data_IF_302862568947
#
_entry.id   IF_302862568947
#
_cell.length_a   1.000
_cell.length_b   1.000
_cell.length_c   1.000
_cell.angle_alpha   90.00
_cell.angle_beta   90.00
_cell.angle_gamma   90.00
#
_symmetry.space_group_name_H-M   'P 1'
#
loop_
_entity.id
_entity.type
_entity.pdbx_description
1 polymer ?
#
# COMPACT_ATOMS: atom_id res chain seq x y z
N UNK A 1 -7.56 14.64 -24.21
CA UNK A 1 -6.81 14.89 -23.03
C UNK A 1 -5.74 14.25 -22.95
N UNK A 2 -4.54 15.00 -22.61
CA UNK A 2 -3.19 14.37 -22.59
C UNK A 2 -2.85 13.32 -21.54
N UNK A 3 -2.60 12.17 -21.31
CA UNK A 3 -2.44 11.01 -20.23
C UNK A 3 -1.26 11.94 -19.58
N UNK A 4 -0.66 11.97 -18.57
CA UNK A 4 0.88 11.87 -18.61
C UNK A 4 1.73 10.81 -18.83
N UNK A 5 2.81 11.51 -19.14
CA UNK A 5 3.48 10.42 -20.27
C UNK A 5 3.47 9.43 -19.33
N UNK A 6 3.88 9.12 -18.24
CA UNK A 6 3.89 7.65 -17.62
C UNK A 6 2.84 6.74 -17.16
N UNK A 7 2.06 6.93 -17.71
CA UNK A 7 0.33 6.01 -18.09
C UNK A 7 0.58 5.43 -19.37
N UNK A 8 1.74 5.75 -20.39
CA UNK A 8 2.27 5.02 -21.56
C UNK A 8 2.70 4.69 -21.56
N UNK A 9 3.58 4.07 -20.28
CA UNK A 9 4.48 3.44 -20.39
C UNK A 9 4.24 1.75 -20.39
N UNK A 10 4.75 0.64 -20.62
CA UNK A 10 5.25 -1.11 -20.36
C UNK A 10 4.99 -1.31 -18.93
N UNK A 11 5.50 -0.71 -18.62
CA UNK A 11 5.38 -1.06 -16.91
C UNK A 11 4.05 -1.11 -15.67
N UNK A 12 3.54 -2.38 -15.76
CA UNK A 12 2.93 -1.94 -14.74
C UNK A 12 2.85 -1.22 -13.34
N UNK A 13 4.28 -1.42 -12.98
CA UNK A 13 4.69 -0.84 -11.83
C UNK A 13 5.17 0.64 -11.62
N UNK A 14 5.24 0.71 -12.91
CA UNK A 14 5.46 2.30 -12.73
C UNK A 14 4.04 2.92 -12.70
N UNK A 15 2.94 2.21 -13.45
CA UNK A 15 1.91 3.20 -14.00
C UNK A 15 0.98 2.84 -12.21
N UNK A 16 1.37 1.83 -11.66
CA UNK A 16 1.08 1.83 -10.15
C UNK A 16 1.20 2.67 -9.27
N UNK A 17 2.33 2.54 -9.19
CA UNK A 17 3.12 3.79 -8.64
C UNK A 17 2.73 5.09 -8.74
N UNK A 18 2.73 5.81 -9.97
CA UNK A 18 2.10 7.21 -10.56
C UNK A 18 0.75 7.25 -10.09
N UNK A 19 -0.28 6.06 -10.19
CA UNK A 19 -1.89 6.29 -9.71
C UNK A 19 -1.62 6.31 -8.17
N UNK A 20 -0.91 5.51 -7.45
CA UNK A 20 -0.48 5.91 -6.13
C UNK A 20 -0.35 7.05 -5.70
N UNK A 21 0.53 7.84 -6.02
CA UNK A 21 1.03 9.14 -6.06
C UNK A 21 0.33 9.90 -6.00
N UNK A 22 -0.54 9.91 -7.17
CA UNK A 22 -1.39 11.10 -7.64
C UNK A 22 -2.52 10.98 -6.02
N UNK A 23 -3.35 9.72 -5.72
CA UNK A 23 -4.08 9.72 -4.46
C UNK A 23 -3.41 10.18 -3.39
N UNK A 24 -2.14 9.80 -3.04
CA UNK A 24 -1.29 10.05 -1.38
C UNK A 24 -1.14 11.84 -1.76
N UNK A 25 -0.97 12.69 -3.15
CA UNK A 25 -1.18 13.67 -3.08
C UNK A 25 -2.52 14.66 -3.16
N UNK A 26 -3.62 13.71 -2.81
CA UNK A 26 -4.84 13.92 -3.42
C UNK A 26 -5.08 15.53 -4.47
N UNK A 27 -4.46 14.98 -5.66
CA UNK A 27 -4.38 15.90 -6.63
C UNK A 27 -5.77 15.88 -7.45
N UNK A 28 -6.59 16.21 -6.93
CA UNK A 28 -7.93 16.53 -7.71
C UNK A 28 -7.90 16.93 -9.49
N UNK A 29 -7.01 16.80 -9.50
CA UNK A 29 -6.86 17.56 -11.05
C UNK A 29 -6.62 15.92 -11.97
N UNK A 30 -6.02 15.52 -11.08
CA UNK A 30 -5.89 13.65 -11.60
C UNK A 30 -6.73 13.39 -11.84
N UNK A 31 -8.05 13.27 -11.27
CA UNK A 31 -8.91 12.41 -11.06
C UNK A 31 -9.63 12.11 -13.00
N UNK A 32 -9.31 13.26 -14.03
CA UNK A 32 -10.01 12.13 -15.37
C UNK A 32 -8.81 11.37 -15.75
N UNK A 33 -7.27 11.19 -15.71
CA UNK A 33 -6.63 10.31 -16.00
C UNK A 33 -6.98 8.80 -15.08
N UNK A 34 -7.51 9.17 -13.48
CA UNK A 34 -7.42 7.94 -12.71
C UNK A 34 -8.61 7.11 -13.38
N UNK A 35 -9.79 8.06 -13.67
CA UNK A 35 -10.98 7.30 -14.32
C UNK A 35 -10.63 6.50 -15.96
N UNK A 36 -9.63 7.91 -16.62
CA UNK A 36 -9.70 6.80 -17.74
C UNK A 36 -9.03 5.40 -17.52
N UNK A 37 -7.81 5.34 -16.46
CA UNK A 37 -6.74 4.14 -16.46
C UNK A 37 -7.84 2.89 -15.51
N UNK A 38 -8.82 3.43 -15.12
CA UNK A 38 -10.13 2.55 -14.29
C UNK A 38 -10.83 1.91 -15.19
N UNK A 39 -11.37 2.89 -16.12
CA UNK A 39 -12.15 2.46 -17.06
C UNK A 39 -11.72 1.57 -18.38
N UNK A 40 -10.50 1.46 -18.25
CA UNK A 40 -9.15 0.79 -18.90
C UNK A 40 -9.23 -0.93 -19.05
N UNK A 41 -10.42 -1.76 -19.74
CA UNK A 41 -9.87 -3.27 -19.95
C UNK A 41 -9.10 -3.72 -20.37
N UNK A 42 -8.24 -3.20 -20.83
CA UNK A 42 -6.61 -3.64 -21.56
C UNK A 42 -5.41 -3.50 -20.67
N UNK A 43 -5.84 -2.68 -19.70
CA UNK A 43 -5.35 -2.21 -18.17
C UNK A 43 -4.82 -3.41 -17.64
N UNK A 44 -3.60 -3.46 -16.64
CA UNK A 44 -3.51 -4.39 -15.80
C UNK A 44 -4.20 -4.08 -14.81
N UNK A 45 -4.80 -5.19 -14.29
CA UNK A 45 -5.55 -5.22 -13.17
C UNK A 45 -4.92 -4.23 -11.95
N UNK A 46 -3.81 -4.61 -11.90
CA UNK A 46 -3.31 -3.94 -10.51
C UNK A 46 -3.12 -2.09 -10.77
N UNK A 47 -2.61 -1.97 -12.02
CA UNK A 47 -2.81 -0.62 -12.22
C UNK A 47 -4.32 -0.45 -11.98
N UNK A 48 -5.35 -0.91 -12.25
CA UNK A 48 -7.00 -0.29 -12.63
C UNK A 48 -7.26 -0.35 -11.28
N UNK A 49 -6.92 -1.29 -10.12
CA UNK A 49 -7.20 -1.20 -8.57
C UNK A 49 -6.71 0.28 -7.92
N UNK A 50 -5.44 0.57 -8.35
CA UNK A 50 -4.53 1.79 -7.62
C UNK A 50 -5.44 2.92 -7.97
N UNK A 51 -5.34 2.62 -9.20
CA UNK A 51 -6.15 4.19 -9.81
C UNK A 51 -7.92 4.20 -9.16
N UNK A 52 -8.38 3.08 -8.98
CA UNK A 52 -9.82 3.47 -8.26
C UNK A 52 -9.79 3.62 -6.56
N UNK A 53 -8.35 2.93 -6.15
CA UNK A 53 -7.67 3.63 -4.60
C UNK A 53 -7.05 4.94 -4.82
N UNK A 54 -6.79 4.98 -5.69
CA UNK A 54 -6.07 6.67 -5.75
C UNK A 54 -7.45 8.01 -5.66
N UNK A 55 -8.43 7.52 -6.78
CA UNK A 55 -9.78 7.85 -6.75
C UNK A 55 -10.17 8.09 -4.77
N UNK A 56 -10.47 7.11 -4.42
CA UNK A 56 -11.21 7.16 -2.98
C UNK A 56 -9.93 7.78 -2.20
N UNK A 57 -8.93 8.38 -2.43
CA UNK A 57 -7.70 8.61 -1.45
C UNK A 57 -7.95 9.95 -1.74
N UNK A 58 -8.56 10.60 -2.85
CA UNK A 58 -8.35 11.93 -3.13
C UNK A 58 -10.03 12.18 -2.60
N UNK A 59 -10.49 11.51 -2.52
CA UNK A 59 -11.88 11.40 -2.33
C UNK A 59 -13.38 12.31 -2.39
N UNK A 60 -13.30 12.72 -4.13
CA UNK A 60 -14.05 13.40 -4.44
C UNK A 60 -15.35 12.95 -4.86
N UNK A 61 -16.96 13.18 -4.03
CA UNK A 61 -17.97 12.72 -3.95
C UNK A 61 -18.45 12.70 -5.68
N UNK A 62 -18.08 13.68 -6.57
CA UNK A 62 -18.88 13.61 -8.40
C UNK A 62 -17.79 12.27 -8.67
N UNK A 63 -17.24 11.36 -8.10
CA UNK A 63 -16.43 10.40 -9.05
C UNK A 63 -17.04 8.56 -8.20
N UNK A 64 -18.08 8.73 -7.27
CA UNK A 64 -18.95 7.98 -6.33
C UNK A 64 -19.49 6.88 -8.11
N UNK A 65 -19.84 7.96 -8.67
CA UNK A 65 -20.84 7.34 -10.27
C UNK A 65 -19.98 6.45 -10.89
N UNK A 66 -18.60 6.76 -11.30
CA UNK A 66 -17.27 5.68 -11.86
C UNK A 66 -16.67 4.97 -10.88
N UNK A 67 -16.78 5.54 -9.49
CA UNK A 67 -16.32 3.53 -8.75
C UNK A 67 -17.98 2.84 -8.73
N UNK A 68 -19.17 3.20 -8.62
CA UNK A 68 -20.14 2.40 -8.81
C UNK A 68 -20.02 1.32 -9.95
N UNK A 69 -19.81 1.69 -11.14
CA UNK A 69 -19.72 1.33 -12.18
C UNK A 69 -18.74 0.18 -12.62
N UNK A 70 -18.27 0.15 -11.43
CA UNK A 70 -16.77 -0.94 -11.68
C UNK A 70 -17.01 -2.07 -10.46
N UNK A 71 -17.84 -1.76 -9.40
CA UNK A 71 -18.71 -2.66 -8.74
C UNK A 71 -19.03 -4.37 -9.57
N UNK A 72 -18.93 -4.26 -10.28
CA UNK A 72 -18.95 -5.46 -11.11
C UNK A 72 -18.23 -5.69 -12.36
N UNK A 73 -16.84 -5.00 -12.20
CA UNK A 73 -15.76 -5.54 -13.32
C UNK A 73 -15.30 -7.15 -12.77
N UNK A 74 -14.76 -7.63 -14.20
CA UNK A 74 -14.45 -8.93 -14.29
C UNK A 74 -13.36 -8.88 -13.39
N UNK A 75 -12.46 -8.22 -12.94
CA UNK A 75 -11.42 -8.26 -12.05
C UNK A 75 -12.01 -8.04 -10.38
N UNK A 76 -11.51 -9.30 -9.81
CA UNK A 76 -12.17 -9.27 -8.31
C UNK A 76 -11.47 -8.03 -7.59
N UNK A 77 -10.01 -7.90 -7.24
CA UNK A 77 -9.25 -6.83 -6.75
C UNK A 77 -10.00 -5.52 -6.89
N UNK A 78 -10.10 -5.19 -8.73
CA UNK A 78 -10.39 -3.92 -8.76
C UNK A 78 -12.24 -3.63 -8.45
N UNK A 79 -13.14 -4.54 -8.48
CA UNK A 79 -14.37 -4.43 -7.51
C UNK A 79 -14.67 -4.26 -6.69
N UNK A 80 -13.75 -4.66 -5.39
CA UNK A 80 -13.62 -4.70 -4.28
C UNK A 80 -12.64 -3.49 -3.53
N UNK A 81 -11.67 -3.10 -4.47
CA UNK A 81 -11.15 -1.52 -4.14
C UNK A 81 -12.32 -0.36 -4.57
N UNK A 82 -12.83 -0.75 -5.83
CA UNK A 82 -14.26 0.34 -5.71
C UNK A 82 -15.33 0.09 -4.74
N UNK A 83 -15.36 -0.90 -4.33
CA UNK A 83 -16.13 -0.76 -2.88
C UNK A 83 -15.60 -0.08 -1.70
N UNK A 84 -14.57 -0.23 -1.35
CA UNK A 84 -13.31 -0.01 -0.19
C UNK A 84 -13.24 1.98 -0.70
N UNK A 85 -13.08 2.17 -1.76
CA UNK A 85 -13.33 3.80 -1.91
C UNK A 85 -14.53 4.38 -2.11
N UNK A 86 -15.24 3.96 -2.14
CA UNK A 86 -16.74 4.64 -1.97
C UNK A 86 -16.91 4.52 -0.65
N UNK A 87 -16.53 3.02 0.03
CA UNK A 87 -16.75 3.47 2.05
C UNK A 87 -15.97 4.89 2.23
N UNK A 88 -14.80 4.41 1.74
CA UNK A 88 -13.79 5.86 2.03
C UNK A 88 -14.55 7.35 1.61
N UNK A 89 -14.82 7.34 0.45
CA UNK A 89 -15.84 8.60 0.19
C UNK A 89 -16.86 8.57 1.12
N UNK A 90 -17.81 8.33 1.49
CA UNK A 90 -18.47 8.46 2.12
C UNK A 90 -18.61 8.67 3.90
N UNK A 91 -17.50 7.53 4.14
CA UNK A 91 -16.60 8.36 5.42
C UNK A 91 -15.92 9.60 5.21
N UNK A 92 -15.52 9.96 5.08
CA UNK A 92 -14.61 11.50 4.51
C UNK A 92 -15.53 12.55 4.38
N UNK A 93 -16.66 12.10 3.76
CA UNK A 93 -17.64 13.48 3.70
C UNK A 93 -18.36 13.42 4.38
N UNK A 94 -18.26 12.32 5.77
CA UNK A 94 -19.68 12.19 6.79
C UNK A 94 -19.03 13.13 8.16
N UNK A 95 -20.15 13.54 8.84
CA UNK A 95 -19.77 13.81 9.89
C UNK A 95 -18.48 13.58 10.96
N UNK A 96 -18.39 12.13 10.78
CA UNK A 96 -17.44 11.92 11.84
C UNK A 96 -16.25 11.89 10.98
N UNK A 97 -16.24 11.46 9.60
CA UNK A 97 -14.57 11.78 9.00
C UNK A 97 -14.38 13.02 8.93
N UNK A 98 -15.41 14.05 8.57
CA UNK A 98 -14.82 15.62 8.73
C UNK A 98 -13.88 16.00 10.14
N UNK A 99 -14.86 15.13 11.50
CA UNK A 99 -14.67 15.88 12.55
C UNK A 99 -12.99 14.89 12.69
N UNK A 100 -12.87 13.74 12.03
CA UNK A 100 -11.49 13.08 12.27
C UNK A 100 -10.31 14.43 11.56
N UNK A 101 -10.70 14.77 10.73
CA UNK A 101 -9.72 15.42 9.43
C UNK A 101 -8.98 16.97 10.51
N UNK A 102 -10.00 17.39 11.02
CA UNK A 102 -10.20 18.05 11.64
C UNK A 102 -9.27 18.30 13.12
N UNK A 103 -9.40 16.80 13.61
CA UNK A 103 -8.48 16.51 15.09
C UNK A 103 -7.13 15.85 14.79
N UNK A 104 -7.07 15.67 13.22
CA UNK A 104 -5.78 15.38 12.84
C UNK A 104 -4.99 15.95 11.85
N UNK A 105 -5.26 17.63 11.61
CA UNK A 105 -4.92 18.94 11.57
C UNK A 105 -4.12 19.88 12.57
N UNK A 106 -4.89 19.08 13.70
CA UNK A 106 -4.86 20.56 15.35
C UNK A 106 -4.14 19.66 15.90
N UNK A 107 -3.57 18.39 15.42
CA UNK A 107 -2.54 17.84 16.51
C UNK A 107 -1.06 17.83 16.16
N UNK A 108 -0.51 18.30 17.22
CA UNK A 108 0.97 18.77 17.08
C UNK A 108 1.79 17.48 16.69
N UNK A 109 1.21 16.09 16.82
CA UNK A 109 2.03 14.90 16.32
C UNK A 109 2.14 14.97 15.56
N UNK A 110 3.28 14.65 14.74
CA UNK A 110 4.33 14.11 13.40
C UNK A 110 2.97 12.67 13.06
N UNK A 111 2.56 12.61 11.86
CA UNK A 111 1.83 11.28 12.02
C UNK A 111 2.84 10.27 11.71
N UNK A 112 2.63 9.07 12.52
CA UNK A 112 3.20 8.17 12.62
C UNK A 112 3.95 7.31 11.27
N UNK A 113 2.42 7.62 10.44
CA UNK A 113 2.87 7.03 8.90
C UNK A 113 1.45 8.47 8.11
N UNK A 114 2.66 8.66 6.96
CA UNK A 114 2.66 9.63 5.98
C UNK A 114 1.39 9.02 4.85
N UNK A 115 0.79 7.96 4.63
CA UNK A 115 0.37 7.54 3.64
C UNK A 115 -0.73 7.73 4.01
N UNK A 116 -2.28 8.22 3.02
CA UNK A 116 -3.66 7.75 3.30
C UNK A 116 -3.74 6.52 3.00
N UNK A 117 -4.46 6.08 3.69
CA UNK A 117 -5.07 4.55 4.32
C UNK A 117 -6.11 4.28 3.47
N UNK A 118 -6.71 3.26 2.61
CA UNK A 118 -7.60 2.90 2.00
C UNK A 118 -9.28 2.95 2.81
N UNK A 119 -8.90 2.55 4.43
CA UNK A 119 -9.80 2.54 5.25
C UNK A 119 -9.35 3.32 6.70
N UNK A 120 -10.20 4.03 7.27
CA UNK A 120 -9.20 4.97 8.53
C UNK A 120 -9.62 4.06 9.97
N UNK A 121 -8.94 3.63 10.58
CA UNK A 121 -8.74 2.68 12.32
C UNK A 121 -10.27 2.57 12.39
N UNK A 122 -10.64 1.58 13.02
CA UNK A 122 -11.39 1.63 13.81
C UNK A 122 -11.60 2.17 15.06
N UNK A 123 -10.62 2.32 15.74
CA UNK A 123 -10.30 2.77 17.40
C UNK A 123 -10.76 4.40 17.16
N UNK A 124 -10.34 4.92 18.15
CA UNK A 124 -10.50 6.24 18.79
C UNK A 124 -8.38 6.39 19.02
N UNK A 125 -7.94 5.38 19.08
CA UNK A 125 -6.30 5.12 18.75
C UNK A 125 -5.61 6.39 17.68
N UNK A 126 -6.47 7.37 17.13
CA UNK A 126 -5.87 8.21 16.30
C UNK A 126 -6.03 9.28 16.86
N UNK A 127 -7.13 9.70 18.12
CA UNK A 127 -7.62 11.09 18.92
C UNK A 127 -6.84 11.03 19.59
N UNK A 128 -5.86 10.74 19.78
CA UNK A 128 -4.33 11.21 20.74
C UNK A 128 -4.19 9.96 22.15
N UNK A 129 -2.99 9.64 22.33
CA UNK A 129 -2.59 8.64 22.91
C UNK A 129 -3.52 7.10 23.46
N UNK A 130 -2.86 6.05 22.46
CA UNK A 130 -2.84 4.96 22.70
C UNK A 130 -3.16 4.20 23.91
N UNK A 131 -4.26 3.61 24.90
CA UNK A 131 -4.97 3.17 25.74
C UNK A 131 -3.49 1.76 26.20
N UNK A 132 -2.95 1.74 26.82
CA UNK A 132 -2.35 -0.06 27.35
C UNK A 132 -2.65 -1.04 27.24
N UNK A 133 -4.30 -1.41 27.34
CA UNK A 133 -5.18 -2.14 26.76
C UNK A 133 -5.26 -2.56 25.25
N UNK A 134 -5.31 -1.30 24.63
CA UNK A 134 -5.10 -1.66 22.96
C UNK A 134 -4.18 -2.83 22.85
N UNK A 135 -3.26 -2.73 22.94
CA UNK A 135 -2.18 -4.23 23.05
C UNK A 135 -2.37 -5.76 23.66
N UNK A 136 -3.32 -5.72 24.61
CA UNK A 136 -3.50 -6.70 25.69
C UNK A 136 -4.01 -7.62 24.47
N UNK A 137 -3.22 -9.51 24.89
CA UNK A 137 -3.20 -10.97 24.22
C UNK A 137 -4.85 -10.51 23.68
N UNK A 138 -6.12 -10.44 24.51
CA UNK A 138 -7.38 -10.20 23.90
C UNK A 138 -7.61 -9.11 23.15
N UNK A 139 -6.62 -8.00 23.22
CA UNK A 139 -7.28 -7.10 21.90
C UNK A 139 -6.64 -7.86 20.46
N UNK A 140 -5.33 -8.12 20.93
CA UNK A 140 -4.78 -9.00 19.50
C UNK A 140 -6.01 -9.95 18.93
N UNK A 141 -6.22 -10.95 19.35
CA UNK A 141 -7.06 -11.83 19.08
C UNK A 141 -8.54 -11.47 19.12
N UNK A 142 -9.16 -10.59 19.52
CA UNK A 142 -10.37 -9.71 19.18
C UNK A 142 -10.38 -8.95 17.24
N UNK A 143 -9.00 -8.18 17.26
CA UNK A 143 -8.59 -8.19 16.17
C UNK A 143 -8.37 -8.94 15.13
N UNK A 144 -7.58 -10.33 15.36
CA UNK A 144 -7.64 -10.98 14.69
C UNK A 144 -8.33 -11.78 13.86
N UNK A 145 -9.85 -12.22 14.97
CA UNK A 145 -11.14 -12.77 14.98
C UNK A 145 -11.86 -11.49 13.63
N UNK A 146 -11.57 -10.61 13.91
CA UNK A 146 -12.21 -9.64 13.05
C UNK A 146 -11.30 -9.61 11.54
N UNK A 147 -10.33 -9.60 11.39
CA UNK A 147 -9.68 -9.53 10.19
C UNK A 147 -9.64 -10.77 9.45
N UNK A 148 -10.03 -12.04 10.06
CA UNK A 148 -9.69 -13.55 9.70
C UNK A 148 -11.63 -13.69 9.22
N UNK A 149 -12.61 -12.39 9.79
CA UNK A 149 -13.95 -13.12 9.46
C UNK A 149 -14.68 -12.80 8.02
N UNK A 150 -14.43 -13.42 7.25
CA UNK A 150 -15.14 -13.19 5.71
C UNK A 150 -16.21 -12.73 6.18
N UNK A 151 -16.76 -12.89 6.85
CA UNK A 151 -18.60 -12.30 6.90
C UNK A 151 -18.77 -10.78 7.18
N UNK A 152 -17.55 -10.14 7.15
CA UNK A 152 -17.34 -8.70 8.00
C UNK A 152 -16.89 -7.92 6.52
N UNK A 153 -18.14 -7.19 6.48
CA UNK A 153 -17.15 -6.54 4.80
C UNK A 153 -15.88 -5.75 4.76
N UNK A 154 -15.62 -5.92 3.90
CA UNK A 154 -13.89 -6.18 3.34
C UNK A 154 -13.22 -4.40 3.90
N UNK A 155 -13.82 -3.32 3.73
CA UNK A 155 -13.62 -1.90 4.37
C UNK A 155 -13.89 -2.31 5.71
N UNK A 156 -14.52 -2.98 6.53
CA UNK A 156 -14.07 -3.02 8.28
C UNK A 156 -13.53 -3.79 8.62
N UNK A 157 -12.95 -5.67 8.14
CA UNK A 157 -11.84 -5.98 8.20
C UNK A 157 -10.23 -4.81 7.75
N UNK A 158 -10.50 -3.65 7.00
CA UNK A 158 -9.58 -3.36 6.65
C UNK A 158 -9.03 -2.26 7.98
N UNK A 159 -10.33 -1.59 8.30
CA UNK A 159 -9.79 -0.69 9.48
C UNK A 159 -9.62 -1.44 10.85
N UNK A 160 -10.11 -2.89 11.30
CA UNK A 160 -9.71 -3.19 12.16
C UNK A 160 -8.17 -3.68 12.32
N UNK A 161 -7.03 -3.39 11.68
CA UNK A 161 -5.60 -3.23 11.98
C UNK A 161 -5.54 -1.63 11.89
N UNK A 162 -4.96 -1.15 12.91
CA UNK A 162 -4.47 -0.13 13.06
C UNK A 162 -2.49 0.14 13.15
N UNK A 163 -2.49 0.46 12.16
CA UNK A 163 -0.64 1.17 11.89
C UNK A 163 -0.13 1.81 12.87
N UNK A 164 0.30 1.16 14.14
CA UNK A 164 1.00 2.33 15.07
C UNK A 164 1.97 1.71 15.16
N UNK A 165 2.91 2.64 15.79
CA UNK A 165 4.39 1.97 15.92
C UNK A 165 4.54 1.05 17.06
N UNK A 166 3.78 0.89 18.39
CA UNK A 166 2.89 0.26 19.05
C UNK A 166 2.88 -1.22 18.64
N UNK A 167 2.10 -1.84 17.51
CA UNK A 167 1.74 -2.85 16.96
C UNK A 167 2.93 -3.87 16.35
N UNK A 168 4.25 -3.41 16.64
CA UNK A 168 5.17 -4.23 16.00
C UNK A 168 5.70 -5.34 16.75
N UNK A 169 4.91 -5.51 17.97
CA UNK A 169 4.95 -6.59 18.57
C UNK A 169 5.11 -8.22 17.72
N UNK A 170 5.75 -9.05 18.34
CA UNK A 170 5.38 -10.29 17.76
C UNK A 170 4.18 -10.90 17.41
N UNK A 171 3.70 -10.51 18.33
CA UNK A 171 2.08 -11.36 18.64
C UNK A 171 1.19 -10.12 17.60
N UNK A 172 1.37 -8.94 17.51
CA UNK A 172 0.65 -8.73 16.59
C UNK A 172 0.96 -8.76 14.99
N UNK A 173 1.85 -8.72 14.76
CA UNK A 173 2.59 -9.45 13.66
C UNK A 173 1.98 -10.46 13.10
N UNK A 174 2.04 -11.28 13.74
CA UNK A 174 1.60 -12.72 13.99
C UNK A 174 0.24 -12.65 13.69
N UNK A 175 -0.39 -12.13 14.28
CA UNK A 175 -2.39 -11.93 14.11
C UNK A 175 -2.45 -11.26 12.05
N UNK A 176 -1.80 -10.05 12.20
CA UNK A 176 -2.01 -9.33 10.57
C UNK A 176 -1.24 -10.92 9.88
N UNK A 177 -0.13 -11.81 9.97
CA UNK A 177 0.43 -12.16 9.76
C UNK A 177 -0.93 -13.63 8.86
N UNK A 178 -1.65 -14.09 9.86
CA UNK A 178 -2.46 -14.65 9.87
C UNK A 178 -3.52 -14.34 8.42
N UNK A 179 -3.57 -13.27 8.08
CA UNK A 179 -4.97 -12.21 7.00
C UNK A 179 -4.07 -13.34 5.57
N UNK A 180 -2.99 -13.46 5.45
CA UNK A 180 -1.75 -14.16 4.23
C UNK A 180 -2.93 -15.50 3.54
N UNK A 181 -3.95 -15.90 4.84
CA UNK A 181 -4.83 -17.22 3.97
C UNK A 181 -5.55 -16.92 3.60
N UNK A 182 -6.46 -15.48 3.25
CA UNK A 182 -7.61 -15.14 2.93
C UNK A 182 -7.17 -15.30 1.52
N UNK A 183 -8.68 -15.51 0.93
CA UNK A 183 -8.69 -15.64 -1.43
C UNK A 183 -8.62 -14.33 -1.49
N UNK A 184 -8.86 -13.03 -1.07
CA UNK A 184 -8.79 -12.24 -1.84
C UNK A 184 -7.29 -11.58 -2.13
N UNK A 185 -6.57 -11.41 -3.49
CA UNK A 185 -5.38 -10.50 -3.42
C UNK A 185 -5.22 -9.25 -2.95
N UNK A 186 -6.35 -8.49 -3.08
CA UNK A 186 -6.55 -7.24 -2.68
C UNK A 186 -6.13 -7.08 -1.23
N UNK A 187 -7.01 -7.91 -0.41
CA UNK A 187 -6.39 -8.05 0.85
C UNK A 187 -5.32 -8.23 1.29
N UNK A 188 -4.96 -9.59 0.94
CA UNK A 188 -3.52 -9.83 0.99
C UNK A 188 -2.14 -9.02 0.88
N UNK A 189 -2.49 -8.39 -0.24
CA UNK A 189 -1.49 -7.14 -0.79
C UNK A 189 -1.25 -6.01 0.22
N UNK A 190 -2.85 -5.42 0.57
CA UNK A 190 -3.03 -4.97 1.66
C UNK A 190 -2.20 -4.95 3.19
N UNK A 191 -1.83 -6.27 3.67
CA UNK A 191 -1.39 -6.85 4.18
C UNK A 191 -0.03 -6.61 4.43
N UNK A 192 0.90 -6.85 3.18
CA UNK A 192 2.17 -6.62 2.77
C UNK A 192 2.49 -5.79 2.92
N UNK A 193 1.17 -4.03 2.54
CA UNK A 193 1.64 -2.93 2.17
C UNK A 193 2.01 -2.66 3.83
N UNK A 194 1.12 -2.63 4.79
CA UNK A 194 1.10 -2.68 6.10
C UNK A 194 2.29 -3.01 6.91
N UNK A 195 2.79 -4.35 6.38
CA UNK A 195 4.63 -5.01 7.07
C UNK A 195 5.26 -4.23 6.08
N UNK A 196 5.16 -3.62 5.66
CA UNK A 196 6.26 -2.80 4.78
C UNK A 196 6.16 -0.98 5.68
N UNK A 197 4.69 -0.19 5.84
CA UNK A 197 4.56 0.44 6.65
C UNK A 197 5.04 -0.23 7.85
N UNK A 198 5.23 -1.34 8.41
CA UNK A 198 5.88 -1.26 10.37
C UNK A 198 7.16 -1.63 10.13
N UNK A 199 7.59 -2.06 9.33
CA UNK A 199 9.24 -2.21 9.07
C UNK A 199 9.65 -3.28 10.29
N UNK A 200 9.32 -4.41 10.68
CA UNK A 200 9.30 -5.17 11.59
C UNK A 200 9.87 -6.52 11.41
N UNK A 201 10.95 -6.50 11.10
CA UNK A 201 12.07 -7.56 11.21
C UNK A 201 10.88 -8.86 11.28
N UNK A 202 9.82 -8.91 12.22
CA UNK A 202 9.11 -10.22 12.37
C UNK A 202 8.07 -10.35 11.32
N UNK A 203 7.86 -9.66 10.55
CA UNK A 203 7.29 -10.45 9.53
C UNK A 203 8.12 -10.74 7.90
N UNK A 204 9.25 -10.44 8.24
CA UNK A 204 10.06 -11.29 6.84
C UNK A 204 9.96 -12.78 6.64
N UNK A 205 9.53 -13.54 7.85
CA UNK A 205 9.60 -15.04 6.79
C UNK A 205 8.11 -15.06 6.36
N UNK A 206 6.93 -14.21 6.78
CA UNK A 206 5.31 -14.70 5.69
C UNK A 206 6.08 -13.51 4.75
N UNK A 207 6.57 -12.78 4.21
CA UNK A 207 7.09 -11.65 3.62
C UNK A 207 7.33 -12.57 2.32
N UNK A 208 8.59 -13.42 2.92
CA UNK A 208 9.36 -14.53 1.98
C UNK A 208 8.77 -15.30 1.18
N UNK A 209 8.08 -16.41 2.46
CA UNK A 209 6.53 -17.31 2.01
C UNK A 209 5.61 -16.76 0.67
N UNK A 210 5.49 -15.36 0.86
CA UNK A 210 4.70 -14.77 -0.34
C UNK A 210 5.36 -14.40 -1.67
N UNK A 211 6.20 -13.92 -1.34
CA UNK A 211 7.69 -13.37 -2.87
C UNK A 211 7.41 -14.74 -3.95
N UNK A 212 7.93 -15.71 -2.85
CA UNK A 212 8.17 -17.46 -3.15
C UNK A 212 7.35 -18.10 -3.77
N UNK A 213 5.94 -18.02 -3.33
CA UNK A 213 4.94 -18.39 -3.82
C UNK A 213 4.41 -17.91 -5.62
N UNK A 214 4.73 -19.32 -6.30
CA UNK A 214 4.39 -18.91 -7.86
C UNK A 214 3.23 -18.95 -8.10
N UNK A 215 2.33 -19.45 -7.09
CA UNK A 215 1.05 -19.89 -7.27
C UNK A 215 -0.20 -18.53 -6.73
N UNK A 216 0.78 -17.45 -6.17
CA UNK A 216 0.42 -16.23 -5.64
C UNK A 216 0.10 -15.30 -6.39
N UNK A 217 -0.93 -14.58 -6.05
CA UNK A 217 -1.28 -12.99 -7.69
C UNK A 217 0.37 -12.42 -7.66
N UNK A 218 0.23 -11.35 -8.71
CA UNK A 218 1.39 -10.69 -9.17
C UNK A 218 1.49 -9.43 -7.92
N UNK A 219 0.04 -8.92 -8.07
CA UNK A 219 -0.23 -7.92 -7.04
C UNK A 219 0.55 -8.06 -5.64
N UNK A 220 0.09 -9.43 -5.22
CA UNK A 220 0.75 -9.61 -3.12
C UNK A 220 1.96 -10.27 -3.14
N UNK A 221 3.03 -10.29 -4.51
CA UNK A 221 3.87 -10.67 -4.71
C UNK A 221 5.09 -9.57 -4.69
N UNK A 222 4.80 -8.04 -5.77
CA UNK A 222 5.17 -7.08 -5.72
C UNK A 222 5.05 -6.48 -4.44
N UNK A 223 4.15 -6.25 -3.70
CA UNK A 223 3.70 -5.50 -2.89
C UNK A 223 4.73 -6.31 -1.00
N UNK A 224 4.84 -7.57 -1.65
CA UNK A 224 5.76 -8.28 -0.88
C UNK A 224 7.43 -7.88 -0.89
N UNK A 225 7.70 -7.95 -2.07
CA UNK A 225 9.19 -7.41 -2.33
C UNK A 225 9.53 -6.23 -1.76
N UNK A 226 8.39 -5.36 -2.03
CA UNK A 226 8.80 -3.60 -1.54
C UNK A 226 8.59 -3.47 -0.38
N UNK A 227 8.07 -4.29 0.73
CA UNK A 227 7.69 -4.43 2.06
C UNK A 227 9.07 -4.55 2.34
N UNK A 228 9.71 -6.18 1.57
CA UNK A 228 11.50 -6.55 2.24
C UNK A 228 11.88 -5.76 1.59
N UNK A 229 11.96 -4.89 0.64
CA UNK A 229 12.90 -4.36 0.73
C UNK A 229 13.12 -2.80 1.86
N UNK A 230 12.34 -2.46 2.06
CA UNK A 230 11.72 -1.25 3.41
C UNK A 230 12.30 -1.98 4.27
N UNK A 231 11.71 -2.86 4.75
CA UNK A 231 12.28 -3.84 6.20
C UNK A 231 14.05 -3.81 6.37
N UNK A 232 14.64 -3.99 4.96
CA UNK A 232 16.17 -3.88 5.02
C UNK A 232 16.97 -5.29 5.58
N UNK A 233 16.54 -6.26 5.84
CA UNK A 233 17.56 -6.92 7.21
C UNK A 233 18.25 -8.03 6.02
N UNK A 234 19.77 -8.35 6.47
CA UNK A 234 20.58 -9.17 5.44
C UNK A 234 19.99 -10.17 5.11
N UNK A 235 19.28 -11.03 5.81
CA UNK A 235 18.59 -12.29 4.92
C UNK A 235 17.35 -11.82 4.36
N UNK A 236 16.65 -10.82 3.51
CA UNK A 236 16.18 -10.56 2.61
C UNK A 236 16.58 -10.12 1.08
N UNK A 237 17.97 -9.79 1.16
CA UNK A 237 18.56 -9.42 0.01
C UNK A 237 19.17 -10.67 -0.92
N UNK A 238 19.31 -11.55 -0.50
CA UNK A 238 19.45 -13.28 -1.45
C UNK A 238 18.49 -13.45 -2.28
N UNK A 239 16.75 -13.38 -1.60
CA UNK A 239 15.92 -13.52 -2.22
C UNK A 239 15.62 -12.57 -3.17
N UNK A 240 15.44 -11.21 -3.13
CA UNK A 240 15.44 -10.02 -3.36
C UNK A 240 15.96 -10.20 -5.21
N UNK A 241 17.55 -10.61 -5.25
CA UNK A 241 18.75 -10.41 -6.15
C UNK A 241 18.01 -11.97 -6.81
N UNK A 242 17.51 -13.02 -6.50
CA UNK A 242 17.08 -13.91 -7.18
C UNK A 242 15.42 -13.72 -7.95
N UNK A 243 14.58 -13.26 -6.79
CA UNK A 243 13.44 -12.84 -7.72
C UNK A 243 13.23 -11.60 -8.77
N UNK A 244 14.35 -10.89 -8.65
CA UNK A 244 15.11 -9.79 -9.57
C UNK A 244 15.37 -10.46 -11.08
N UNK A 245 15.73 -11.79 -11.38
CA UNK A 245 16.95 -12.23 -12.24
C UNK A 245 16.39 -13.34 -12.66
N UNK A 246 15.51 -14.34 -12.30
CA UNK A 246 14.61 -15.44 -12.35
C UNK A 246 13.78 -14.79 -13.72
N UNK A 247 13.90 -15.47 -15.16
CA UNK A 247 13.34 -15.52 -16.18
C UNK A 247 12.23 -15.89 -15.75
N UNK A 248 11.40 -16.59 -15.03
CA UNK A 248 10.48 -16.95 -15.25
C UNK A 248 9.30 -16.08 -14.02
N UNK A 249 9.95 -15.26 -13.55
CA UNK A 249 9.36 -14.23 -12.64
C UNK A 249 8.29 -13.21 -13.33
N UNK A 250 7.28 -13.06 -13.24
CA UNK A 250 6.63 -11.88 -14.07
C UNK A 250 7.15 -10.50 -13.87
N UNK A 251 7.02 -9.75 -14.45
CA UNK A 251 7.76 -8.66 -14.83
C UNK A 251 7.73 -7.41 -13.33
N UNK A 252 6.69 -7.57 -13.22
CA UNK A 252 6.24 -6.52 -12.14
C UNK A 252 6.77 -6.62 -10.95
N UNK A 253 7.07 -8.34 -10.61
CA UNK A 253 7.59 -8.90 -9.77
C UNK A 253 9.61 -8.19 -9.77
N UNK A 254 10.08 -8.47 -10.47
CA UNK A 254 11.31 -8.21 -10.83
C UNK A 254 11.06 -7.00 -10.76
N UNK A 255 10.75 -6.28 -11.09
CA UNK A 255 10.83 -4.81 -11.18
C UNK A 255 10.93 -4.13 -9.53
N UNK A 256 9.66 -4.80 -9.34
CA UNK A 256 9.51 -4.58 -7.37
C UNK A 256 10.90 -4.66 -6.73
N UNK A 257 11.23 -5.98 -6.86
CA UNK A 257 12.96 -6.82 -6.31
C UNK A 257 13.75 -5.93 -6.75
N UNK A 258 13.98 -5.12 -8.09
CA UNK A 258 15.23 -4.24 -8.05
C UNK A 258 15.18 -3.02 -7.66
N UNK A 259 13.67 -2.47 -7.38
CA UNK A 259 13.43 -1.07 -6.44
C UNK A 259 13.46 -1.52 -4.96
N UNK A 260 13.07 -2.54 -4.84
CA UNK A 260 13.05 -3.08 -3.07
C UNK A 260 15.08 -3.30 -3.28
N UNK A 261 15.88 -3.77 -3.89
CA UNK A 261 17.05 -4.01 -3.53
C UNK A 261 17.47 -2.23 -3.51
N UNK A 262 17.30 -1.63 -4.25
CA UNK A 262 17.42 -0.24 -4.44
C UNK A 262 17.28 0.68 -3.05
N UNK A 263 16.33 0.71 -1.95
CA UNK A 263 16.13 0.91 -0.84
C UNK A 263 16.34 -0.31 0.16
N UNK A 264 16.70 -1.28 0.30
CA UNK A 264 17.45 -2.17 1.32
C UNK A 264 19.08 -1.36 1.40
N UNK A 265 19.59 -1.18 -0.15
CA UNK A 265 21.28 -0.78 -0.07
C UNK A 265 21.06 0.86 0.57
N UNK A 266 20.00 1.26 0.04
CA UNK A 266 19.53 2.87 0.78
C UNK A 266 19.81 2.40 2.13
N UNK A 267 18.53 1.87 3.11
CA UNK A 267 18.90 1.66 4.34
C UNK A 267 19.83 1.37 5.09
N UNK A 268 20.81 0.51 4.73
CA UNK A 268 22.01 -0.41 4.80
C UNK A 268 23.56 0.50 4.66
N UNK A 269 23.22 1.62 3.65
CA UNK A 269 24.24 2.20 3.25
C UNK A 269 24.82 3.72 4.39
N UNK A 270 23.52 4.03 4.89
CA UNK A 270 24.14 5.27 5.88
C UNK A 270 24.15 6.64 5.12
N UNK A 271 23.86 6.49 3.40
CA UNK A 271 23.18 7.48 2.81
C UNK A 271 22.23 8.32 2.65
N UNK A 272 22.08 9.81 3.48
CA UNK A 272 21.47 10.51 3.53
C UNK A 272 20.61 11.86 2.41
N UNK A 273 19.65 10.45 0.82
CA UNK A 273 19.73 11.20 0.05
C UNK A 273 19.95 10.47 -1.41
N UNK A 274 18.71 9.77 -1.57
CA UNK A 274 18.71 9.28 -3.25
C UNK A 274 18.90 10.20 -4.44
N UNK A 275 19.05 11.37 -4.19
CA UNK A 275 19.44 12.95 -5.09
C UNK A 275 20.73 13.18 -5.48
N UNK A 276 21.70 12.08 -5.87
CA UNK A 276 23.39 12.43 -5.86
C UNK A 276 23.13 12.71 -7.49
N UNK A 277 22.53 12.59 -8.23
CA UNK A 277 22.34 13.11 -9.58
C UNK A 277 23.09 14.60 -10.19
N UNK A 278 23.40 15.40 -9.22
CA UNK A 278 24.23 16.99 -9.45
C UNK A 278 24.96 16.73 -9.06
N UNK A 279 25.96 15.68 -8.09
CA UNK A 279 27.19 15.83 -7.56
C UNK A 279 28.04 15.38 -8.74
N UNK A 280 27.66 14.16 -9.22
CA UNK A 280 28.86 13.51 -10.47
C UNK A 280 28.85 14.51 -11.58
N UNK A 281 28.05 15.49 -12.21
CA UNK A 281 27.80 16.71 -13.01
C UNK A 281 29.16 17.68 -12.59
N UNK A 282 29.24 17.82 -11.07
CA UNK A 282 30.70 19.00 -11.27
C UNK A 282 31.60 18.36 -11.16
N UNK A 283 31.77 16.87 -11.65
CA UNK A 283 33.58 16.66 -11.17
C UNK A 283 34.16 16.48 -12.63
N UNK A 284 33.37 16.22 -13.84
CA UNK A 284 33.89 16.10 -15.49
C UNK A 284 34.21 18.09 -15.78
N UNK A 285 33.93 19.31 -15.02
CA UNK A 285 34.78 20.81 -15.41
C UNK A 285 36.21 20.89 -14.58
N UNK A 286 37.27 20.63 -15.23
CA UNK A 286 38.34 20.89 -15.14
C UNK A 286 39.83 20.30 -16.37
N UNK A 287 40.44 20.71 -17.00
CA UNK A 287 41.05 22.07 -16.52
C UNK A 287 41.06 22.70 -18.06
N UNK A 288 41.65 24.28 -18.09
CA UNK A 288 42.40 24.87 -18.71
C UNK A 288 43.69 25.89 -18.05
#
# INVERSE_FOLDING_TARGET
MVHPPGFADHSALLKHELAYCLGQMKLVSALPVLQSVLENLDEDPMVRHEAAEAIGAISSPDFKAVLTKYLTDPNRSVRETCEIALAKIEWDNSEEGRQHLVSKESSDQTPAYTSIDPAPPCSKLLSGQPRPDDLSESSIASLRATLLDISVPLFQRYRAYVCTPQHRTPAAVDALAAGFSDDSALFKHEIAFVFGQLLSAHSVPSLLNVLQDASESDMVRHEAAEALGGIATPEVLPHLKEWMTREDSPRVVRESCQVAIDMWEYENSGQFQYANGLESVRVEATPA
#
